data_IF_096322785105
#
_entry.id   IF_096322785105
#
_cell.length_a   1.000
_cell.length_b   1.000
_cell.length_c   1.000
_cell.angle_alpha   90.00
_cell.angle_beta   90.00
_cell.angle_gamma   90.00
#
_symmetry.space_group_name_H-M   'P 1'
#
loop_
_entity.id
_entity.type
_entity.pdbx_description
1 polymer ?
#
# COMPACT_ATOMS: atom_id res chain seq x y z
N UNK A 1 -4.13 3.39 8.96
CA UNK A 1 -4.66 4.00 8.37
C UNK A 1 -6.29 3.19 8.51
N UNK A 2 -7.42 4.20 8.98
CA UNK A 2 -8.56 3.60 9.35
C UNK A 2 -9.94 3.95 8.26
N UNK A 3 -9.85 4.38 7.33
CA UNK A 3 -10.69 4.82 6.18
C UNK A 3 -9.59 4.60 5.13
N UNK A 4 -10.23 4.84 3.71
CA UNK A 4 -9.69 4.72 2.17
C UNK A 4 -10.67 6.26 1.83
N UNK A 5 -9.75 6.93 1.89
CA UNK A 5 -10.54 8.53 1.06
C UNK A 5 -10.92 8.34 -0.59
N UNK A 6 -11.86 9.23 -0.94
CA UNK A 6 -12.37 8.89 -1.76
C UNK A 6 -11.30 9.54 -2.83
N UNK A 7 -10.12 9.86 -3.05
CA UNK A 7 -8.77 10.37 -3.75
C UNK A 7 -8.22 9.04 -4.12
N UNK A 8 -8.39 8.09 -2.84
CA UNK A 8 -7.08 6.95 -3.33
C UNK A 8 -8.13 5.85 -3.80
N UNK A 9 -9.64 5.93 -3.28
CA UNK A 9 -10.37 4.93 -4.20
C UNK A 9 -10.35 5.56 -5.55
N UNK A 10 -10.76 6.77 -6.05
CA UNK A 10 -10.80 6.89 -7.12
C UNK A 10 -9.53 6.52 -8.14
N UNK A 11 -8.66 6.56 -7.21
CA UNK A 11 -6.78 6.01 -7.90
C UNK A 11 -6.89 4.57 -8.24
N UNK A 12 -6.99 4.23 -7.34
CA UNK A 12 -7.25 2.35 -7.70
C UNK A 12 -8.30 2.17 -8.80
N UNK A 13 -9.69 2.32 -8.50
CA UNK A 13 -10.57 2.13 -9.41
C UNK A 13 -9.92 2.44 -10.86
N UNK A 14 -9.22 3.31 -11.37
CA UNK A 14 -8.31 4.38 -12.58
C UNK A 14 -7.96 2.87 -13.03
N UNK A 15 -7.00 2.41 -12.26
CA UNK A 15 -6.16 1.49 -11.81
C UNK A 15 -6.47 -0.36 -12.42
N UNK A 16 -7.63 -0.10 -12.20
CA UNK A 16 -8.17 -1.33 -12.11
C UNK A 16 -8.78 -1.23 -13.31
N UNK A 17 -9.10 -0.27 -14.06
CA UNK A 17 -10.48 -0.17 -15.07
C UNK A 17 -11.93 -0.65 -14.58
N UNK A 18 -12.28 0.49 -13.60
CA UNK A 18 -13.34 0.35 -12.60
C UNK A 18 -13.72 1.55 -12.60
N UNK A 19 -14.93 1.95 -13.76
CA UNK A 19 -15.13 3.13 -13.56
C UNK A 19 -16.54 3.39 -13.56
N UNK A 20 -17.47 2.31 -13.06
CA UNK A 20 -18.58 2.89 -12.74
C UNK A 20 -18.77 3.19 -11.10
N UNK A 21 -19.85 3.70 -10.53
CA UNK A 21 -20.22 4.26 -9.57
C UNK A 21 -21.35 3.30 -8.59
N UNK A 22 -21.26 2.24 -7.90
CA UNK A 22 -22.16 1.26 -7.21
C UNK A 22 -21.44 1.38 -5.68
N UNK A 23 -22.47 2.15 -5.10
CA UNK A 23 -21.81 2.06 -3.20
C UNK A 23 -21.46 0.68 -2.92
N UNK A 24 -22.32 -0.14 -3.44
CA UNK A 24 -22.06 -1.39 -2.86
C UNK A 24 -20.92 -2.07 -2.88
N UNK A 25 -20.70 -2.00 -3.98
CA UNK A 25 -19.26 -2.30 -4.65
C UNK A 25 -17.91 -1.66 -4.24
N UNK A 26 -18.53 -0.41 -4.50
CA UNK A 26 -17.11 0.85 -3.73
C UNK A 26 -16.85 0.49 -2.63
N UNK A 27 -18.00 -0.05 -1.81
CA UNK A 27 -17.72 -0.45 -0.30
C UNK A 27 -17.04 -1.00 -0.04
N UNK A 28 -17.13 -2.13 -0.64
CA UNK A 28 -16.74 -3.82 -1.06
C UNK A 28 -15.22 -3.56 -1.19
N UNK A 29 -14.81 -2.76 -2.24
CA UNK A 29 -13.57 -2.54 -3.01
C UNK A 29 -12.48 -1.39 -1.97
N UNK A 30 -13.23 -0.77 -1.47
CA UNK A 30 -12.53 -0.13 -0.27
C UNK A 30 -12.27 -0.51 0.94
N UNK A 31 -13.03 -1.76 1.34
CA UNK A 31 -12.68 -2.64 2.45
C UNK A 31 -11.43 -3.29 1.84
N UNK A 32 -11.22 -4.14 0.80
CA UNK A 32 -10.32 -4.46 0.07
C UNK A 32 -8.82 -3.82 0.23
N UNK A 33 -8.56 -2.02 -0.20
CA UNK A 33 -7.60 -1.43 -0.02
C UNK A 33 -7.47 -1.30 1.57
N UNK A 34 -8.09 -1.27 2.24
CA UNK A 34 -7.78 -0.82 3.48
C UNK A 34 -7.26 -1.87 4.05
N UNK A 35 -7.92 -3.51 3.40
CA UNK A 35 -6.83 -4.65 3.95
C UNK A 35 -5.50 -4.80 3.67
N UNK A 36 -5.14 -4.16 2.24
CA UNK A 36 -3.88 -4.05 1.89
C UNK A 36 -3.11 -3.17 2.22
N UNK A 37 -3.73 -2.15 2.52
CA UNK A 37 -2.71 -0.84 3.11
C UNK A 37 -2.29 -1.81 4.91
N UNK A 38 -3.27 -2.58 5.49
CA UNK A 38 -2.90 -2.36 6.95
C UNK A 38 -1.72 -3.79 6.63
N UNK A 39 -1.85 -4.46 5.30
CA UNK A 39 -1.01 -5.51 5.14
C UNK A 39 0.18 -5.25 4.86
N UNK A 40 0.60 -4.14 4.03
CA UNK A 40 1.78 -3.71 3.77
C UNK A 40 2.36 -2.91 4.94
N UNK A 41 1.88 -1.84 5.71
CA UNK A 41 1.83 -1.48 6.74
C UNK A 41 2.45 -2.29 7.28
N UNK A 42 2.07 -3.44 7.79
CA UNK A 42 2.42 -4.44 9.09
C UNK A 42 3.95 -5.19 8.96
N UNK A 43 4.46 -5.57 7.37
CA UNK A 43 4.96 -5.80 6.48
C UNK A 43 6.09 -5.25 7.04
N UNK A 44 6.25 -3.85 6.97
CA UNK A 44 7.04 -2.82 6.70
C UNK A 44 7.37 -2.47 8.16
N UNK A 45 6.36 -2.23 8.81
CA UNK A 45 6.64 -2.03 10.32
C UNK A 45 6.17 -0.48 10.14
N UNK A 46 5.59 0.31 9.23
CA UNK A 46 5.55 1.83 9.00
C UNK A 46 4.24 1.93 8.53
N UNK A 47 4.01 3.17 8.15
CA UNK A 47 2.66 3.71 7.20
C UNK A 47 3.04 4.28 6.31
N UNK A 48 2.56 4.35 5.11
CA UNK A 48 2.35 4.89 3.75
C UNK A 48 1.29 5.72 3.51
N UNK A 49 2.12 6.59 2.89
CA UNK A 49 1.36 7.37 1.61
C UNK A 49 1.14 6.94 0.53
N UNK A 50 -0.49 6.29 0.33
CA UNK A 50 -0.23 5.47 -1.13
C UNK A 50 -1.19 6.71 -1.73
N UNK A 51 -1.17 7.88 -1.69
CA UNK A 51 -1.70 8.76 -2.53
C UNK A 51 -0.26 9.27 -3.47
N UNK A 52 0.61 9.16 -3.00
CA UNK A 52 1.80 9.23 -4.04
C UNK A 52 2.19 7.82 -4.60
N UNK A 53 2.72 8.90 -6.12
CA UNK A 53 3.30 7.19 -6.86
C UNK A 53 4.51 7.21 -6.39
N UNK A 54 4.28 5.99 -6.00
CA UNK A 54 5.55 5.27 -5.00
C UNK A 54 5.69 3.40 -5.22
N UNK A 55 6.30 2.63 -4.52
CA UNK A 55 6.47 1.26 -4.66
C UNK A 55 5.22 1.37 -3.72
N UNK A 56 5.44 1.69 -2.92
CA UNK A 56 3.89 1.14 -1.88
C UNK A 56 2.51 1.05 -2.56
N UNK A 57 2.30 2.35 -3.15
CA UNK A 57 1.25 2.57 -4.29
C UNK A 57 1.25 1.53 -5.02
N UNK A 58 2.10 0.73 -5.63
CA UNK A 58 2.17 -0.53 -7.41
C UNK A 58 1.38 -1.35 -6.10
N UNK A 59 2.34 -2.09 -5.10
CA UNK A 59 1.97 -2.94 -4.16
C UNK A 59 0.72 -3.18 -3.34
N UNK A 60 -0.25 -1.86 -3.57
CA UNK A 60 -1.06 -1.36 -3.35
C UNK A 60 -2.70 -1.94 -4.50
N UNK A 61 -1.71 -1.76 -5.27
CA UNK A 61 -2.67 -1.94 -6.80
C UNK A 61 -2.50 -3.60 -6.83
N UNK A 62 -1.10 -3.97 -6.89
CA UNK A 62 -1.16 -5.53 -6.93
C UNK A 62 -1.95 -6.29 -5.94
N UNK A 63 -2.06 -5.76 -4.68
CA UNK A 63 -3.13 -6.33 -3.61
C UNK A 63 -4.54 -6.31 -4.03
N UNK A 64 -4.78 -5.11 -4.79
CA UNK A 64 -6.36 -5.25 -4.85
C UNK A 64 -6.68 -6.24 -5.88
N UNK A 65 -5.47 -6.18 -6.95
CA UNK A 65 -6.08 -7.53 -8.18
C UNK A 65 -5.73 -8.47 -7.98
N UNK A 66 -5.27 -8.88 -7.32
CA UNK A 66 -5.05 -10.37 -6.71
C UNK A 66 -6.22 -10.38 -5.82
N UNK A 67 -6.41 -9.89 -4.97
CA UNK A 67 -7.70 -9.95 -3.92
C UNK A 67 -8.77 -10.10 -5.16
N UNK A 68 -9.28 -9.22 -6.05
CA UNK A 68 -10.56 -9.43 -6.96
C UNK A 68 -10.41 -10.57 -7.77
N UNK A 69 -9.31 -11.12 -7.81
CA UNK A 69 -9.05 -12.36 -8.67
C UNK A 69 -9.18 -14.08 -7.98
N UNK A 70 -8.79 -13.24 -6.74
CA UNK A 70 -8.73 -14.60 -5.52
C UNK A 70 -8.07 -15.37 -5.67
N UNK A 71 -6.82 -14.02 -5.73
CA UNK A 71 -5.11 -15.14 -5.80
C UNK A 71 -4.54 -14.83 -4.60
N UNK A 72 -5.37 -14.27 -3.66
CA UNK A 72 -4.08 -13.44 -2.90
C UNK A 72 -2.92 -14.53 -2.00
N UNK A 73 -2.94 -15.53 -2.34
CA UNK A 73 -2.44 -16.68 -1.69
C UNK A 73 -1.12 -16.11 -2.09
N UNK A 74 -1.12 -16.19 -3.38
CA UNK A 74 0.13 -15.98 -4.55
C UNK A 74 0.98 -14.87 -4.42
N UNK A 75 -0.31 -13.41 -3.77
CA UNK A 75 0.66 -11.93 -3.87
C UNK A 75 1.96 -11.94 -3.20
N UNK A 76 2.15 -12.12 -1.77
CA UNK A 76 3.09 -12.20 -1.39
C UNK A 76 3.97 -12.96 -1.99
N UNK A 77 4.15 -14.48 -2.01
CA UNK A 77 4.93 -14.94 -3.05
C UNK A 77 5.47 -14.26 -4.28
N UNK A 78 4.53 -13.96 -5.14
CA UNK A 78 4.98 -13.16 -6.25
C UNK A 78 5.65 -11.61 -6.18
N UNK A 79 5.44 -11.34 -5.14
CA UNK A 79 5.81 -10.01 -5.10
C UNK A 79 6.88 -9.76 -3.79
N UNK A 80 7.74 -11.23 -3.53
CA UNK A 80 8.50 -10.81 -2.28
C UNK A 80 9.56 -9.87 -2.34
N UNK A 81 10.20 -10.19 -3.45
CA UNK A 81 11.20 -9.34 -3.95
C UNK A 81 11.06 -7.50 -3.92
N UNK A 82 10.08 -7.11 -4.43
CA UNK A 82 9.19 -6.15 -4.09
C UNK A 82 8.92 -5.46 -2.97
N UNK A 83 8.72 -6.38 -1.96
CA UNK A 83 8.27 -6.64 -0.65
C UNK A 83 9.09 -6.01 0.41
N UNK A 84 10.42 -6.78 0.14
CA UNK A 84 11.54 -6.73 0.48
C UNK A 84 12.80 -5.65 0.04
N UNK A 85 12.22 -5.35 -0.84
CA UNK A 85 13.27 -3.67 -1.68
C UNK A 85 12.07 -2.70 -1.00
N UNK A 86 11.27 -2.81 -0.30
CA UNK A 86 10.56 -1.95 -0.04
C UNK A 86 10.74 -1.89 1.88
N UNK A 87 11.09 -2.73 2.26
CA UNK A 87 11.15 -3.08 3.57
C UNK A 87 12.57 -2.84 4.03
N UNK A 88 13.50 -3.13 3.04
CA UNK A 88 14.85 -2.43 2.89
C UNK A 88 14.77 -0.66 2.96
N UNK A 89 14.25 -0.21 2.24
CA UNK A 89 14.09 1.27 1.65
C UNK A 89 13.93 1.97 2.91
N UNK A 90 12.80 1.06 3.54
CA UNK A 90 12.12 1.95 4.67
C UNK A 90 13.36 1.84 5.80
N UNK A 91 14.25 0.80 5.93
CA UNK A 91 14.69 0.74 6.89
C UNK A 91 16.21 1.30 7.01
N UNK A 92 16.72 1.73 5.61
CA UNK A 92 18.03 2.82 5.16
C UNK A 92 16.99 4.03 5.62
N UNK A 93 15.89 4.86 5.34
CA UNK A 93 15.30 5.81 5.80
C UNK A 93 14.94 6.13 7.16
N UNK A 94 14.78 5.02 7.88
CA UNK A 94 14.88 5.23 9.58
C UNK A 94 15.88 5.34 9.83
N UNK A 95 17.13 4.62 9.64
CA UNK A 95 18.48 4.63 9.93
C UNK A 95 18.81 5.79 9.87
N UNK A 96 18.70 6.56 8.49
CA UNK A 96 19.33 8.06 8.35
C UNK A 96 18.80 9.26 9.10
N UNK A 97 16.98 8.94 9.42
CA UNK A 97 16.78 10.06 10.08
C UNK A 97 16.78 10.02 11.20
N UNK A 98 17.37 9.18 11.97
CA UNK A 98 17.80 8.49 13.29
C UNK A 98 19.10 9.12 13.70
N UNK A 99 20.13 9.27 12.75
CA UNK A 99 21.13 9.88 12.75
C UNK A 99 21.22 11.22 12.46
N UNK A 100 20.40 11.88 11.47
CA UNK A 100 19.92 13.69 11.36
C UNK A 100 19.79 13.20 12.57
N UNK A 101 18.65 13.02 13.09
CA UNK A 101 18.49 13.57 14.55
C UNK A 101 19.63 13.12 15.84
N UNK A 102 20.57 12.62 15.52
CA UNK A 102 21.58 12.47 16.14
C UNK A 102 22.84 14.05 16.16
N UNK A 103 22.98 14.55 14.56
CA UNK A 103 23.15 15.14 14.77
C UNK A 103 22.78 16.63 14.58
N UNK A 104 22.03 16.68 14.64
CA UNK A 104 21.04 17.73 15.15
C UNK A 104 20.63 18.37 16.59
N UNK A 105 21.32 16.99 17.19
CA UNK A 105 21.25 17.56 19.16
C UNK A 105 22.59 18.17 19.48
N UNK A 106 23.59 18.35 18.77
CA UNK A 106 24.84 18.59 19.34
C UNK A 106 24.88 20.16 19.21
#
# INVERSE_FOLDING_TARGET
>A
MNEVNEKLLGDIKNNIDRTWNDDAADKKLSGIILRGCNRINDICGCEFDYEQENTAKELLISYVMYALAGALDDWQKNYSQDINRLQLIQEVKAYADREAGKQGIV
#
